data_IF_315598724888
#
_entry.id   IF_315598724888
#
_cell.length_a   1.000
_cell.length_b   1.000
_cell.length_c   1.000
_cell.angle_alpha   90.00
_cell.angle_beta   90.00
_cell.angle_gamma   90.00
#
_symmetry.space_group_name_H-M   'P 1'
#
loop_
_entity.id
_entity.type
_entity.pdbx_description
1 polymer ?
#
# COMPACT_ATOMS: atom_id res chain seq x y z
N UNK A 1 -6.22 -24.50 -1.67
CA UNK A 1 -5.31 -23.62 -1.36
C UNK A 1 -5.08 -22.43 -2.15
N UNK A 2 -5.46 -22.41 -3.26
CA UNK A 2 -5.59 -20.96 -3.98
C UNK A 2 -6.55 -20.23 -3.50
N UNK A 3 -7.73 -21.20 -3.71
CA UNK A 3 -9.12 -19.86 -3.10
C UNK A 3 -8.95 -19.18 -1.63
N UNK A 4 -7.99 -19.59 -1.15
CA UNK A 4 -7.55 -18.84 0.50
C UNK A 4 -6.40 -17.80 0.29
N UNK A 5 -5.54 -18.01 -1.15
CA UNK A 5 -4.21 -16.94 -0.86
C UNK A 5 -5.04 -15.70 -1.75
N UNK A 6 -6.44 -16.32 -2.45
CA UNK A 6 -7.09 -14.97 -3.96
C UNK A 6 -7.91 -14.38 -2.08
N UNK A 7 -8.87 -14.70 -0.83
CA UNK A 7 -9.25 -14.35 0.08
C UNK A 7 -8.61 -13.51 0.88
N UNK A 8 -7.29 -14.21 1.32
CA UNK A 8 -6.30 -13.49 2.16
C UNK A 8 -5.39 -11.84 1.08
N UNK A 9 -5.64 -12.45 0.11
CA UNK A 9 -5.10 -10.99 -0.69
C UNK A 9 -6.22 -9.80 -0.89
N UNK A 10 -7.44 -10.56 -1.31
CA UNK A 10 -8.21 -9.39 -1.26
C UNK A 10 -8.78 -8.71 0.66
N UNK A 11 -8.68 -9.65 1.49
CA UNK A 11 -8.61 -9.16 2.62
C UNK A 11 -7.32 -8.36 3.35
N UNK A 12 -6.29 -8.32 1.98
CA UNK A 12 -4.83 -7.61 3.01
C UNK A 12 -5.12 -6.30 2.03
N UNK A 13 -5.53 -6.24 0.69
CA UNK A 13 -6.24 -5.24 0.03
C UNK A 13 -6.81 -4.37 0.50
N UNK A 14 -8.32 -4.69 1.39
CA UNK A 14 -8.91 -3.77 1.94
C UNK A 14 -8.20 -3.58 3.27
N UNK A 15 -8.18 -4.20 3.78
CA UNK A 15 -7.23 -3.65 5.30
C UNK A 15 -6.39 -2.61 4.97
N UNK A 16 -5.81 -2.66 3.98
CA UNK A 16 -4.33 -1.75 3.50
C UNK A 16 -5.16 -0.17 2.81
N UNK A 17 -6.69 -0.33 2.40
CA UNK A 17 -7.19 0.74 1.22
C UNK A 17 -8.23 1.33 2.82
N UNK A 18 -8.38 0.70 3.87
CA UNK A 18 -9.39 1.14 4.49
C UNK A 18 -8.53 1.85 5.46
N UNK A 19 -6.89 1.39 6.24
CA UNK A 19 -6.18 1.68 6.85
C UNK A 19 -5.92 3.66 6.15
N UNK A 20 -5.33 3.30 4.97
CA UNK A 20 -5.05 4.80 4.49
C UNK A 20 -6.12 5.54 4.15
N UNK A 21 -7.37 5.35 4.06
CA UNK A 21 -8.86 5.64 4.59
C UNK A 21 -8.53 6.91 5.80
N UNK A 22 -8.64 5.98 6.99
CA UNK A 22 -8.10 5.89 8.47
C UNK A 22 -7.42 7.28 8.86
N UNK A 23 -6.21 6.95 8.43
CA UNK A 23 -5.10 8.16 8.23
C UNK A 23 -5.86 9.31 8.12
N UNK A 24 -5.80 9.54 7.13
CA UNK A 24 -6.37 10.59 6.24
C UNK A 24 -7.45 11.69 6.56
N UNK A 25 -9.17 10.88 7.26
CA UNK A 25 -10.38 11.07 7.98
C UNK A 25 -10.32 11.47 9.12
N UNK A 26 -9.43 10.55 9.89
CA UNK A 26 -9.46 10.42 11.83
C UNK A 26 -8.30 11.11 11.82
N UNK A 27 -7.31 10.95 11.70
CA UNK A 27 -5.59 11.24 11.61
C UNK A 27 -5.06 9.90 12.96
N UNK A 28 -4.37 10.63 13.46
CA UNK A 28 -4.04 9.44 14.61
C UNK A 28 -4.69 8.75 15.45
N UNK A 29 -4.61 7.55 15.84
CA UNK A 29 -5.73 6.71 16.77
C UNK A 29 -5.32 6.75 17.89
N UNK A 30 -4.11 7.18 18.45
CA UNK A 30 -3.98 7.45 19.50
C UNK A 30 -4.06 8.74 20.27
N UNK A 31 -4.13 9.15 19.02
CA UNK A 31 -5.08 11.22 19.91
C UNK A 31 -6.86 11.22 19.64
N UNK A 32 -6.89 10.62 19.14
CA UNK A 32 -8.32 10.36 18.23
C UNK A 32 -9.33 10.91 19.47
N UNK A 33 -9.41 10.65 20.79
CA UNK A 33 -9.90 11.27 21.49
C UNK A 33 -9.91 12.97 22.13
N UNK A 34 -8.53 13.33 21.75
CA UNK A 34 -8.27 14.87 21.93
C UNK A 34 -8.35 15.96 20.58
N UNK A 35 -7.85 15.83 19.59
CA UNK A 35 -7.80 16.83 18.75
C UNK A 35 -7.94 15.73 17.16
N UNK A 36 -9.26 16.57 16.31
CA UNK A 36 -9.28 15.90 15.47
C UNK A 36 -7.99 16.66 13.94
N UNK A 37 -7.33 16.32 13.80
CA UNK A 37 -6.53 16.21 12.98
C UNK A 37 -6.18 15.21 12.05
N UNK A 38 -6.61 15.32 10.86
CA UNK A 38 -6.37 14.50 9.84
C UNK A 38 -5.05 14.98 9.12
N UNK A 39 -5.00 13.71 8.42
CA UNK A 39 -3.12 14.22 7.85
C UNK A 39 -3.74 14.25 6.03
N UNK A 40 -3.15 15.66 5.81
CA UNK A 40 -3.17 15.75 4.49
C UNK A 40 -2.49 14.72 3.76
N UNK A 41 -2.64 13.90 2.68
CA UNK A 41 -1.73 12.78 1.85
C UNK A 41 -1.13 13.49 1.22
N UNK A 42 0.23 13.55 1.28
CA UNK A 42 1.43 14.39 0.37
C UNK A 42 1.14 13.55 -0.68
N UNK A 43 2.23 14.08 -1.94
CA UNK A 43 1.92 13.84 -3.21
C UNK A 43 2.32 12.12 -3.52
N UNK A 44 3.47 11.85 -2.67
CA UNK A 44 3.87 10.32 -2.62
C UNK A 44 2.74 9.74 -2.49
N UNK A 45 2.21 9.76 -1.08
CA UNK A 45 0.84 9.06 -0.90
C UNK A 45 -0.03 8.82 -1.38
N UNK A 46 -0.49 9.91 -2.15
CA UNK A 46 -1.52 10.11 -3.70
C UNK A 46 -0.77 8.99 -4.26
N UNK A 47 0.24 8.69 -4.80
CA UNK A 47 0.92 7.90 -5.85
C UNK A 47 0.90 6.79 -5.50
N UNK A 48 0.67 6.13 -4.17
CA UNK A 48 0.76 4.74 -3.42
C UNK A 48 -0.41 4.60 -3.61
N UNK A 49 -1.59 5.72 -3.55
CA UNK A 49 -3.05 5.15 -3.42
C UNK A 49 -3.79 4.73 -4.93
N UNK A 50 -2.76 5.34 -6.11
CA UNK A 50 -3.33 5.21 -7.35
C UNK A 50 -2.40 3.81 -7.41
N UNK A 51 -1.46 3.54 -6.89
CA UNK A 51 -1.44 2.03 -6.91
C UNK A 51 -2.11 0.65 -6.45
N UNK A 52 -2.86 1.44 -5.45
CA UNK A 52 -3.28 0.24 -4.05
C UNK A 52 -4.91 0.04 -4.82
N UNK A 53 -5.16 1.28 -4.41
CA UNK A 53 -7.00 1.48 -5.21
C UNK A 53 -7.43 0.32 -6.11
N UNK A 54 -6.58 0.40 -7.16
CA UNK A 54 -7.19 -0.59 -8.56
C UNK A 54 -7.46 -1.24 -8.23
N UNK A 55 -6.27 -1.99 -7.24
CA UNK A 55 -6.37 -3.88 -7.08
C UNK A 55 -7.18 -4.15 -6.15
N UNK A 56 -8.43 -3.44 -5.77
CA UNK A 56 -9.57 -3.80 -5.22
C UNK A 56 -10.15 -4.66 -6.48
N UNK A 57 -10.67 -3.96 -7.27
CA UNK A 57 -11.69 -4.41 -8.36
C UNK A 57 -11.03 -5.47 -8.74
N UNK A 58 -9.47 -5.52 -9.24
CA UNK A 58 -9.01 -6.66 -10.04
C UNK A 58 -8.81 -7.60 -9.01
N UNK A 59 -8.80 -7.82 -7.55
CA UNK A 59 -8.59 -8.94 -6.89
C UNK A 59 -10.15 -9.29 -6.62
N UNK A 60 -11.20 -8.45 -6.87
CA UNK A 60 -12.15 -8.95 -6.74
C UNK A 60 -12.75 -9.89 -7.74
N UNK A 61 -12.29 -9.26 -8.97
CA UNK A 61 -12.76 -9.94 -10.31
C UNK A 61 -11.95 -11.62 -10.62
N UNK A 62 -10.92 -11.19 -9.77
CA UNK A 62 -9.90 -12.84 -9.55
C UNK A 62 -10.24 -13.70 -9.30
N UNK A 63 -10.94 -13.15 -7.98
CA UNK A 63 -11.69 -13.95 -6.83
C UNK A 63 -12.94 -15.03 -7.53
N UNK A 64 -13.57 -13.81 -8.42
CA UNK A 64 -15.24 -14.32 -8.95
C UNK A 64 -14.72 -14.96 -10.53
N UNK A 65 -13.95 -14.57 -11.34
CA UNK A 65 -13.63 -15.39 -12.51
C UNK A 65 -12.65 -16.36 -12.25
N UNK A 66 -12.26 -16.65 -11.05
CA UNK A 66 -11.32 -17.33 -10.94
C UNK A 66 -10.03 -18.14 -11.00
N UNK A 67 -9.81 -16.10 -11.77
CA UNK A 67 -8.54 -15.97 -12.82
C UNK A 67 -7.46 -15.88 -12.51
N UNK A 68 -6.26 -16.92 -12.38
CA UNK A 68 -5.11 -16.36 -11.95
C UNK A 68 -4.01 -15.67 -12.57
N UNK A 69 -4.35 -15.38 -13.66
CA UNK A 69 -3.35 -14.70 -14.76
C UNK A 69 -3.40 -13.17 -14.16
N UNK A 70 -4.60 -12.96 -13.59
CA UNK A 70 -4.71 -11.20 -13.02
C UNK A 70 -3.56 -10.79 -11.99
N UNK A 71 -3.02 -11.88 -11.11
CA UNK A 71 -1.95 -11.93 -10.23
C UNK A 71 -0.83 -11.28 -10.57
N UNK A 72 -0.94 -11.44 -12.44
CA UNK A 72 0.43 -10.91 -12.39
C UNK A 72 0.24 -9.58 -12.45
N UNK A 73 -1.23 -8.76 -12.87
CA UNK A 73 -1.25 -7.41 -12.78
C UNK A 73 -0.80 -7.07 -11.25
N UNK A 74 -1.47 -7.86 -10.27
CA UNK A 74 -1.31 -7.24 -8.97
C UNK A 74 0.09 -7.12 -8.18
N UNK A 75 0.72 -8.03 -8.79
CA UNK A 75 2.18 -8.49 -8.71
C UNK A 75 2.93 -7.33 -9.26
N UNK A 76 2.52 -6.74 -10.39
CA UNK A 76 3.72 -5.76 -11.30
C UNK A 76 3.18 -4.51 -10.41
N UNK A 77 1.60 -4.03 -9.90
CA UNK A 77 1.75 -2.86 -9.57
C UNK A 77 2.00 -2.81 -7.86
N UNK A 78 1.95 -4.13 -7.40
CA UNK A 78 2.74 -4.01 -6.06
C UNK A 78 4.19 -3.63 -5.50
N UNK A 79 5.05 -4.77 -7.03
CA UNK A 79 6.14 -4.12 -7.36
C UNK A 79 6.43 -2.43 -7.25
N UNK A 80 5.99 -1.67 -8.29
CA UNK A 80 6.63 -0.46 -8.81
C UNK A 80 5.57 -0.13 -6.71
N UNK A 81 4.95 -0.09 -6.42
CA UNK A 81 4.15 0.19 -5.15
C UNK A 81 5.46 0.13 -3.64
N UNK A 82 5.94 -0.89 -4.33
CA UNK A 82 7.20 -1.40 -3.13
C UNK A 82 8.35 0.02 -2.85
N UNK A 83 8.61 -0.14 -4.72
CA UNK A 83 9.86 1.05 -4.82
C UNK A 83 9.49 2.31 -4.54
N UNK A 84 7.84 2.92 -4.77
CA UNK A 84 7.06 3.97 -4.26
C UNK A 84 7.75 4.29 -2.91
N UNK A 85 6.95 3.39 -1.68
CA UNK A 85 7.13 3.35 -0.59
C UNK A 85 7.92 3.02 0.07
N UNK A 86 9.37 2.50 -0.35
CA UNK A 86 10.62 2.18 -0.22
C UNK A 86 11.48 3.74 -0.08
N UNK A 87 10.99 4.67 -1.59
CA UNK A 87 11.43 5.32 -1.67
C UNK A 87 10.82 7.08 -1.19
N UNK A 88 9.74 6.65 -0.49
CA UNK A 88 8.87 7.55 0.86
C UNK A 88 9.42 7.51 1.77
N UNK A 89 9.78 6.37 2.40
CA UNK A 89 10.20 5.73 3.57
C UNK A 89 11.74 6.59 3.96
N UNK A 90 12.59 5.90 2.80
CA UNK A 90 14.15 6.70 2.99
C UNK A 90 13.94 8.19 2.77
N UNK A 91 13.02 9.11 2.29
CA UNK A 91 12.87 10.40 2.35
C UNK A 91 12.27 11.04 3.89
N UNK A 92 11.75 10.37 4.43
CA UNK A 92 11.14 10.45 5.93
C UNK A 92 12.67 10.43 6.64
N UNK A 93 13.28 9.62 6.55
CA UNK A 93 14.72 9.25 7.30
C UNK A 93 15.65 9.77 7.02
N UNK A 94 15.45 11.00 6.39
CA UNK A 94 16.50 12.00 5.53
C UNK A 94 17.49 11.14 5.02
N UNK A 95 17.86 10.22 4.60
CA UNK A 95 18.87 9.57 3.85
C UNK A 95 19.04 9.67 3.04
N UNK A 96 17.77 9.73 1.63
CA UNK A 96 17.50 10.55 0.60
C UNK A 96 16.52 11.90 0.73
N UNK A 97 17.20 12.74 -0.64
CA UNK A 97 16.62 13.70 -0.88
C UNK A 97 15.76 13.61 -1.65
N UNK A 98 14.61 14.74 -1.37
CA UNK A 98 13.07 14.26 -2.70
C UNK A 98 13.46 14.89 -3.88
N UNK A 99 13.90 14.49 -4.85
CA UNK A 99 13.86 14.74 -6.01
C UNK A 99 12.79 15.02 -6.43
N UNK A 100 11.10 15.07 -6.54
CA UNK A 100 10.59 14.98 -6.77
C UNK A 100 9.50 16.10 -5.87
N UNK A 101 9.35 17.56 -6.73
CA UNK A 101 8.89 18.65 -6.07
C UNK A 101 7.79 18.19 -5.61
N UNK A 102 7.92 18.68 -3.85
CA UNK A 102 6.48 18.65 -3.41
C UNK A 102 5.74 19.90 -3.23
N UNK A 103 4.58 19.60 -3.39
CA UNK A 103 3.97 21.28 -3.52
C UNK A 103 4.14 22.00 -2.34
N UNK A 104 4.49 23.74 -2.35
CA UNK A 104 4.30 24.33 -1.29
C UNK A 104 3.08 23.84 0.07
N UNK A 105 3.65 23.57 0.90
CA UNK A 105 2.89 23.42 1.95
C UNK A 105 2.49 21.64 2.50
N UNK A 106 2.82 21.15 1.51
CA UNK A 106 3.61 19.53 1.74
C UNK A 106 4.50 19.02 1.40
N UNK A 107 5.18 18.84 2.44
CA UNK A 107 6.79 18.19 2.39
C UNK A 107 6.60 17.25 2.86
N UNK A 108 6.81 16.27 1.57
CA UNK A 108 7.26 14.58 1.46
C UNK A 108 7.77 13.88 3.24
N UNK A 109 9.04 15.18 3.46
CA UNK A 109 10.13 14.59 4.40
C UNK A 109 9.35 14.37 5.46
N UNK A 110 8.06 15.54 5.73
CA UNK A 110 7.33 15.45 7.06
C UNK A 110 7.21 14.02 7.76
N UNK A 111 7.30 13.53 9.02
CA UNK A 111 6.90 12.35 9.48
C UNK A 111 5.19 13.07 10.29
N UNK A 112 4.03 12.84 9.64
CA UNK A 112 3.18 13.18 10.41
C UNK A 112 2.41 12.07 11.80
N UNK A 113 2.75 10.67 11.43
CA UNK A 113 2.78 9.78 12.17
C UNK A 113 3.35 8.50 12.40
N UNK A 114 3.91 8.44 13.78
CA UNK A 114 5.01 7.52 13.35
C UNK A 114 4.92 6.72 15.15
N UNK A 115 5.39 5.67 15.01
CA UNK A 115 5.68 4.71 16.51
C UNK A 115 6.92 4.16 16.38
N UNK A 116 7.83 4.87 16.62
CA UNK A 116 8.87 4.33 16.72
C UNK A 116 9.90 3.90 15.59
N UNK A 117 10.15 3.24 15.04
CA UNK A 117 10.75 3.40 13.30
C UNK A 117 9.22 3.26 11.91
N UNK A 118 8.07 2.75 12.74
CA UNK A 118 6.96 2.48 11.95
C UNK A 118 6.18 3.82 11.58
N UNK A 119 6.39 4.42 10.34
CA UNK A 119 5.47 5.72 9.72
C UNK A 119 4.59 5.08 8.81
N UNK A 120 3.81 5.92 8.65
CA UNK A 120 2.68 5.59 7.70
C UNK A 120 3.16 4.82 5.71
N UNK A 121 4.42 5.72 5.17
CA UNK A 121 5.17 4.93 4.38
C UNK A 121 5.80 3.68 4.28
N UNK A 122 6.10 3.02 6.03
CA UNK A 122 6.34 1.76 6.14
C UNK A 122 5.26 0.92 6.03
N UNK A 123 4.31 1.41 6.59
CA UNK A 123 3.49 0.19 6.47
C UNK A 123 2.71 0.32 4.88
N UNK A 124 2.37 1.41 4.39
CA UNK A 124 2.44 0.78 2.60
C UNK A 124 3.07 0.01 2.07
N UNK A 125 4.56 0.13 1.97
CA UNK A 125 5.64 -0.96 2.17
C UNK A 125 5.50 -2.28 2.58
N UNK A 126 5.06 -2.47 3.91
CA UNK A 126 4.74 -4.06 4.14
C UNK A 126 3.37 -4.47 3.58
N UNK A 127 2.56 -3.53 3.06
CA UNK A 127 1.05 -4.30 2.72
C UNK A 127 1.68 -4.34 1.05
N UNK A 128 2.23 -3.73 0.41
CA UNK A 128 2.35 -3.85 -1.00
C UNK A 128 3.93 -5.24 -0.99
N UNK A 129 4.78 -5.32 -0.23
CA UNK A 129 5.57 -6.30 0.11
C UNK A 129 4.56 -7.73 -0.05
N UNK A 130 3.50 -7.56 1.20
CA UNK A 130 2.72 -8.92 1.16
C UNK A 130 1.46 -9.08 0.01
N UNK A 131 1.23 -8.23 -0.60
CA UNK A 131 0.59 -8.60 -1.99
C UNK A 131 1.28 -8.75 -3.04
N UNK A 132 2.14 -8.42 -3.31
CA UNK A 132 3.18 -8.93 -4.10
C UNK A 132 3.97 -10.39 -3.63
N UNK A 133 3.33 -10.82 -2.27
CA UNK A 133 4.69 -12.77 -2.22
C UNK A 133 2.76 -13.19 -2.33
N UNK A 134 2.10 -12.91 -2.17
CA UNK A 134 0.72 -13.44 -2.21
C UNK A 134 0.82 -13.69 -3.56
N UNK A 135 0.87 -12.90 -4.27
CA UNK A 135 0.72 -12.89 -6.28
C UNK A 135 1.29 -13.92 -6.87
N UNK A 136 3.13 -13.47 -6.29
CA UNK A 136 3.55 -14.52 -7.31
C UNK A 136 3.69 -15.44 -6.50
N UNK A 137 2.97 -16.13 -5.31
CA UNK A 137 2.58 -17.21 -5.26
C UNK A 137 1.92 -18.19 -6.28
N UNK A 138 0.29 -16.97 -5.82
CA UNK A 138 -0.26 -17.54 -6.97
C UNK A 138 -0.14 -17.65 -8.49
N UNK A 139 0.72 -17.31 -8.96
CA UNK A 139 1.29 -17.25 -9.74
C UNK A 139 2.51 -18.35 -10.35
N UNK A 140 3.14 -19.05 -9.58
CA UNK A 140 3.73 -20.07 -9.39
C UNK A 140 3.01 -21.22 -9.21
N UNK A 141 2.27 -21.36 -8.36
CA UNK A 141 1.08 -22.33 -8.51
C UNK A 141 0.26 -22.71 -9.63
N UNK A 142 0.42 -21.04 -10.61
CA UNK A 142 -0.45 -21.56 -11.93
C UNK A 142 0.30 -22.40 -12.90
N UNK A 143 1.45 -22.07 -12.63
CA UNK A 143 2.71 -21.92 -13.89
C UNK A 143 3.08 -23.93 -13.21
N UNK A 144 2.90 -24.54 -12.20
CA UNK A 144 3.42 -26.06 -11.79
C UNK A 144 1.88 -26.60 -12.28
N UNK A 145 1.21 -26.17 -12.59
CA UNK A 145 -0.16 -27.24 -13.21
C UNK A 145 -0.58 -27.43 -14.39
N UNK A 146 0.20 -26.51 -15.33
CA UNK A 146 1.25 -26.98 -16.45
C UNK A 146 2.11 -27.73 -16.95
#
# INVERSE_FOLDING_TARGET
MKNILRKMMLVLVICSICGSLYFSNFGDPMVWLFAGHWFDPCHLCWRGRILMYPLLPVVIYALFAKDDHLSFLTAFSSFCGMFLAGYHYLIQQKTLQNVFACAPGNDCSVVDWHIGFVTIPFLELVAFVMIFALSITILIQLKRKK
#
